data_IF_858458140533
#
_entry.id   IF_858458140533
#
_cell.length_a   1.000
_cell.length_b   1.000
_cell.length_c   1.000
_cell.angle_alpha   90.00
_cell.angle_beta   90.00
_cell.angle_gamma   90.00
#
_symmetry.space_group_name_H-M   'P 1'
#
loop_
_entity.id
_entity.type
_entity.pdbx_description
1 polymer ?
#
# COMPACT_ATOMS: atom_id res chain seq x y z
N UNK A 1 -16.16 -15.60 11.52
CA UNK A 1 -15.06 -15.38 11.23
C UNK A 1 -14.67 -16.05 9.53
N UNK A 2 -14.20 -14.57 9.24
CA UNK A 2 -14.11 -14.55 7.54
C UNK A 2 -12.76 -15.13 7.46
N UNK A 3 -12.54 -16.18 6.73
CA UNK A 3 -11.31 -16.76 6.57
C UNK A 3 -10.66 -16.07 5.64
N UNK A 4 -9.56 -15.40 6.22
CA UNK A 4 -8.52 -14.42 5.10
C UNK A 4 -7.84 -15.72 4.56
N UNK A 5 -8.43 -16.05 3.44
CA UNK A 5 -7.92 -17.38 2.78
C UNK A 5 -6.42 -16.99 1.79
N UNK A 6 -5.79 -15.56 2.28
CA UNK A 6 -4.51 -15.15 1.77
C UNK A 6 -3.68 -15.39 2.20
N UNK A 7 -2.79 -15.59 2.20
CA UNK A 7 -1.14 -16.19 3.43
C UNK A 7 -0.37 -14.89 3.19
N UNK A 8 -0.31 -14.48 4.64
CA UNK A 8 1.03 -13.33 4.71
C UNK A 8 2.13 -13.28 3.52
N UNK A 9 2.56 -14.03 3.01
CA UNK A 9 3.55 -13.87 2.05
C UNK A 9 3.21 -13.26 0.93
N UNK A 10 1.96 -13.60 0.54
CA UNK A 10 0.79 -12.84 -0.52
C UNK A 10 0.75 -11.84 -0.42
N UNK A 11 0.07 -11.56 0.90
CA UNK A 11 -0.02 -10.01 1.59
C UNK A 11 1.49 -9.48 1.49
N UNK A 12 2.48 -9.76 2.19
CA UNK A 12 3.82 -8.85 1.99
C UNK A 12 4.03 -8.64 0.27
N UNK A 13 4.01 -9.83 -0.21
CA UNK A 13 4.05 -9.17 -1.86
C UNK A 13 3.61 -8.41 -2.47
N UNK A 14 2.52 -8.41 -2.50
CA UNK A 14 1.52 -7.28 -3.01
C UNK A 14 1.61 -6.05 -2.22
N UNK A 15 2.03 -6.22 -0.94
CA UNK A 15 2.11 -4.62 -0.32
C UNK A 15 3.48 -4.49 -1.10
N UNK A 16 4.70 -4.96 -1.28
CA UNK A 16 5.75 -4.51 -1.52
C UNK A 16 5.67 -3.96 -2.84
N UNK A 17 4.98 -4.56 -4.00
CA UNK A 17 4.79 -4.63 -5.18
C UNK A 17 3.83 -2.87 -5.16
N UNK A 18 2.62 -2.49 -4.49
CA UNK A 18 2.10 -1.25 -4.52
C UNK A 18 3.26 -0.32 -3.93
N UNK A 19 3.98 -0.58 -3.11
CA UNK A 19 4.89 0.41 -2.47
C UNK A 19 5.85 1.02 -3.98
N UNK A 20 6.37 -0.35 -4.66
CA UNK A 20 7.28 0.09 -5.52
C UNK A 20 6.71 0.41 -6.54
N UNK A 21 5.64 0.48 -6.79
CA UNK A 21 4.89 1.41 -8.28
C UNK A 21 4.61 2.56 -7.09
N UNK A 22 4.21 2.56 -6.05
CA UNK A 22 3.81 4.07 -6.01
C UNK A 22 5.25 4.87 -6.26
N UNK A 23 6.52 4.39 -5.51
CA UNK A 23 8.04 4.94 -5.63
C UNK A 23 8.17 5.06 -7.36
N UNK A 24 8.11 4.19 -8.04
CA UNK A 24 8.40 4.45 -10.16
C UNK A 24 6.94 5.30 -10.08
N UNK A 25 6.06 5.78 -9.45
CA UNK A 25 4.96 6.63 -9.96
C UNK A 25 6.23 8.31 -9.46
N UNK A 26 6.34 8.15 -8.56
CA UNK A 26 6.95 9.58 -8.03
C UNK A 26 8.40 9.58 -8.99
N UNK A 27 9.26 9.30 -9.15
CA UNK A 27 10.41 8.72 -9.06
C UNK A 27 11.05 9.15 -10.58
N UNK A 28 9.83 8.26 -10.93
CA UNK A 28 9.45 8.14 -12.98
C UNK A 28 8.46 9.29 -13.18
N UNK A 29 8.56 9.78 -12.42
CA UNK A 29 8.29 11.98 -13.09
C UNK A 29 9.26 12.44 -13.62
N UNK A 30 9.19 12.31 -15.23
CA UNK A 30 9.88 13.17 -16.05
C UNK A 30 9.52 14.57 -15.86
N UNK A 31 10.64 15.65 -15.67
CA UNK A 31 10.43 16.66 -15.80
C UNK A 31 9.67 17.04 -16.78
N UNK A 32 8.88 18.20 -16.56
CA UNK A 32 7.61 18.81 -17.74
C UNK A 32 8.66 18.93 -18.90
N UNK A 33 8.46 18.90 -20.09
CA UNK A 33 9.80 18.82 -21.39
C UNK A 33 10.09 20.70 -21.07
N UNK A 34 11.29 20.56 -21.41
CA UNK A 34 11.29 22.21 -21.52
C UNK A 34 11.39 23.00 -22.85
N UNK A 35 10.42 23.34 -22.70
CA UNK A 35 10.05 23.68 -24.44
C UNK A 35 8.57 24.30 -24.31
N UNK A 36 8.48 25.72 -24.37
CA UNK A 36 7.24 26.70 -25.08
C UNK A 36 6.51 26.12 -25.93
N UNK A 37 5.40 25.72 -25.06
CA UNK A 37 4.15 24.92 -25.83
C UNK A 37 3.25 26.29 -26.49
N UNK A 38 4.13 27.16 -26.52
CA UNK A 38 3.31 28.77 -26.85
C UNK A 38 3.44 28.31 -28.61
N UNK A 39 4.37 27.46 -29.08
CA UNK A 39 4.26 27.29 -30.63
C UNK A 39 3.46 26.61 -31.43
N UNK A 40 2.82 26.01 -30.40
CA UNK A 40 1.15 24.92 -30.82
C UNK A 40 -0.12 25.63 -30.29
N UNK A 41 -0.58 26.45 -31.60
CA UNK A 41 -1.56 27.37 -31.75
C UNK A 41 -2.95 26.51 -30.43
N UNK A 42 -3.73 27.76 -30.05
CA UNK A 42 -4.50 27.43 -29.25
C UNK A 42 -5.14 26.40 -28.10
N UNK A 43 -4.49 25.80 -28.33
CA UNK A 43 -4.07 24.39 -27.20
C UNK A 43 -3.10 24.29 -26.15
N UNK A 44 -2.20 24.85 -26.72
CA UNK A 44 -0.96 25.30 -25.27
C UNK A 44 -1.75 25.29 -23.79
N UNK A 45 -2.34 25.72 -23.99
CA UNK A 45 -3.08 25.96 -22.52
C UNK A 45 -3.48 24.56 -22.00
N UNK A 46 -4.27 23.99 -22.58
CA UNK A 46 -5.04 22.87 -22.76
C UNK A 46 -4.06 21.69 -22.35
N UNK A 47 -2.86 21.64 -22.91
CA UNK A 47 -1.83 20.47 -22.80
C UNK A 47 -1.08 21.48 -21.51
N UNK A 48 -1.06 22.26 -21.05
CA UNK A 48 -0.28 22.64 -19.81
C UNK A 48 -0.81 22.19 -18.38
N UNK A 49 -2.40 22.56 -18.84
CA UNK A 49 -3.47 21.85 -17.76
C UNK A 49 -3.94 20.42 -17.69
N UNK A 50 -3.46 19.76 -18.79
CA UNK A 50 -3.55 18.49 -18.94
C UNK A 50 -2.21 17.83 -18.04
N UNK A 51 -0.97 18.33 -18.66
CA UNK A 51 0.42 17.91 -17.88
C UNK A 51 0.34 17.80 -15.87
N UNK A 52 0.04 19.17 -16.07
CA UNK A 52 -0.44 19.42 -14.57
C UNK A 52 -1.00 18.46 -14.13
N UNK A 53 -2.23 17.84 -14.35
CA UNK A 53 -3.33 16.97 -13.49
C UNK A 53 -2.78 15.74 -13.67
N UNK A 54 -2.18 15.42 -14.68
CA UNK A 54 -1.17 14.21 -14.67
C UNK A 54 0.12 13.87 -13.50
N UNK A 55 0.71 14.83 -13.30
CA UNK A 55 1.56 14.85 -12.26
C UNK A 55 0.57 15.28 -10.66
N UNK A 56 0.00 16.24 -10.45
CA UNK A 56 -1.20 15.44 -9.68
C UNK A 56 -1.87 14.38 -9.68
N UNK A 57 -1.90 13.74 -10.45
CA UNK A 57 -2.81 12.64 -10.72
C UNK A 57 -2.15 11.59 -10.16
N UNK A 58 -0.77 11.37 -10.55
CA UNK A 58 0.25 10.64 -10.34
C UNK A 58 0.67 10.46 -8.93
N UNK A 59 0.60 11.63 -7.93
CA UNK A 59 0.92 12.01 -7.18
C UNK A 59 0.45 11.66 -6.00
N UNK A 60 -1.16 11.74 -6.24
CA UNK A 60 -2.15 11.45 -5.60
C UNK A 60 -2.05 9.72 -5.35
N UNK A 61 -1.84 9.31 -6.67
CA UNK A 61 -1.88 7.76 -6.74
C UNK A 61 -1.03 7.43 -5.92
N UNK A 62 0.12 7.74 -6.32
CA UNK A 62 1.40 7.39 -5.07
C UNK A 62 1.10 6.97 -3.87
N UNK A 63 0.74 8.36 -3.53
CA UNK A 63 0.14 8.67 -1.88
C UNK A 63 -1.02 7.46 -1.22
N UNK A 64 -2.14 7.73 -2.15
CA UNK A 64 -3.25 6.49 -2.01
C UNK A 64 -2.40 5.11 -1.82
N UNK A 65 -1.72 4.89 -2.53
CA UNK A 65 -0.88 3.44 -2.53
C UNK A 65 -0.04 3.27 -1.27
N UNK A 66 0.89 3.99 -1.01
CA UNK A 66 1.82 3.85 0.28
C UNK A 66 0.77 3.57 1.31
N UNK A 67 -0.51 5.02 1.19
CA UNK A 67 -1.37 4.55 2.93
C UNK A 67 -2.06 3.31 2.55
N UNK A 68 -2.46 2.65 1.59
CA UNK A 68 -3.12 1.70 1.18
C UNK A 68 -2.04 -0.11 1.97
N UNK A 69 -0.88 0.76 1.72
CA UNK A 69 0.08 -0.63 1.77
C UNK A 69 0.71 -0.28 3.38
N UNK A 70 0.63 0.59 4.23
CA UNK A 70 1.07 0.56 5.48
C UNK A 70 -0.79 0.14 5.98
N UNK A 71 -1.73 0.71 5.76
CA UNK A 71 -3.06 0.28 6.89
C UNK A 71 -2.97 -1.36 6.38
N UNK A 72 -2.75 -2.13 5.35
CA UNK A 72 -2.55 -3.39 5.06
C UNK A 72 -1.37 -4.31 6.21
N UNK A 73 -0.23 -3.41 6.58
CA UNK A 73 0.88 -3.95 7.01
C UNK A 73 0.33 -3.84 8.55
N UNK A 74 -0.63 -2.71 8.89
CA UNK A 74 -1.17 -2.64 10.27
C UNK A 74 -1.89 -3.64 10.61
N UNK A 75 -3.11 -3.83 10.01
CA UNK A 75 -4.36 -5.41 10.04
C UNK A 75 -3.35 -6.39 10.22
N UNK A 76 -1.77 -6.57 9.48
CA UNK A 76 -1.30 -8.23 9.50
C UNK A 76 -1.05 -8.13 10.65
N UNK A 77 0.04 -7.03 11.51
CA UNK A 77 0.46 -6.53 12.70
C UNK A 77 -0.44 -6.97 13.71
N UNK A 78 -1.70 -6.53 13.67
CA UNK A 78 -3.13 -6.93 14.78
C UNK A 78 -3.53 -8.50 14.62
N UNK A 79 -3.45 -8.88 13.54
CA UNK A 79 -3.89 -10.36 12.84
C UNK A 79 -3.24 -11.25 13.88
N UNK A 80 -1.19 -10.79 13.63
CA UNK A 80 -0.59 -11.45 13.94
C UNK A 80 -0.19 -11.67 15.07
N UNK A 81 -0.93 -10.67 16.53
CA UNK A 81 -1.01 -10.66 17.63
C UNK A 81 -1.95 -11.13 18.27
N UNK A 82 -3.13 -10.90 17.55
CA UNK A 82 -3.96 -12.07 17.74
C UNK A 82 -4.12 -13.45 18.01
N UNK A 83 -3.45 -13.39 16.81
CA UNK A 83 -2.82 -15.04 16.64
C UNK A 83 -2.30 -15.85 17.79
N UNK A 84 -0.82 -14.73 18.32
CA UNK A 84 0.01 -15.14 19.78
C UNK A 84 -0.85 -14.99 20.51
N UNK A 85 -1.98 -14.07 20.76
CA UNK A 85 -2.49 -14.07 22.18
C UNK A 85 -3.95 -15.64 22.00
N UNK A 86 -3.95 -16.12 20.96
CA UNK A 86 -5.11 -17.07 20.91
C UNK A 86 -4.33 -18.29 21.54
N UNK A 87 -3.04 -18.30 20.88
CA UNK A 87 -2.16 -19.87 20.62
C UNK A 87 -1.47 -20.36 22.33
N UNK A 88 -0.84 -18.32 23.17
CA UNK A 88 -0.78 -18.18 24.54
C UNK A 88 -2.13 -18.86 25.52
N UNK A 89 -3.17 -18.60 25.25
CA UNK A 89 -4.13 -18.80 25.95
C UNK A 89 -4.36 -20.59 25.61
N UNK A 90 -4.56 -21.21 24.36
CA UNK A 90 -4.74 -22.31 24.28
C UNK A 90 -3.48 -23.06 25.36
N UNK A 91 -2.48 -22.35 24.79
CA UNK A 91 -1.47 -23.33 25.99
C UNK A 91 -1.14 -23.57 27.27
N UNK A 92 -2.15 -22.07 27.70
CA UNK A 92 -2.53 -21.97 28.81
C UNK A 92 -3.97 -22.96 29.91
N UNK A 93 -4.49 -23.44 28.91
CA UNK A 93 -5.73 -24.34 28.90
C UNK A 93 -5.27 -25.36 29.06
N UNK A 94 -4.41 -25.47 28.29
CA UNK A 94 -4.32 -27.52 28.03
C UNK A 94 -3.11 -27.76 29.91
N UNK A 95 -2.15 -26.56 30.17
CA UNK A 95 -1.39 -26.32 31.37
C UNK A 95 -2.31 -26.31 32.55
N UNK A 96 -3.56 -26.12 32.62
CA UNK A 96 -4.10 -25.89 34.07
C UNK A 96 -4.85 -27.43 33.99
N UNK A 97 -5.44 -28.11 32.86
CA UNK A 97 -5.95 -29.62 32.86
C UNK A 97 -4.91 -30.62 32.77
N UNK A 98 -3.61 -30.51 32.99
CA UNK A 98 -2.68 -31.20 32.99
C UNK A 98 -2.18 -31.43 34.64
N UNK A 99 -2.49 -30.61 35.59
CA UNK A 99 -1.86 -30.52 37.06
C UNK A 99 -3.46 -30.85 37.75
N UNK A 100 -3.56 -32.49 37.72
CA UNK A 100 -4.77 -32.21 38.56
C UNK A 100 -3.72 -34.48 38.77
N UNK A 101 -3.13 -34.40 39.71
CA UNK A 101 -2.44 -35.25 40.30
C UNK A 101 -1.55 -35.07 41.79
#
# INVERSE_FOLDING_TARGET
>A
MADLLVSDAVLEGAIGHIVTGSDCMVDGNAPRPAGGFESLTDIAGEIDLFLRGMQVGRASLADAGRSAGQGLRSMMQEVSALDASLASSLSAGFAVRGKSS
#
